data_IF_266572827699
#
_entry.id   IF_266572827699
#
_cell.length_a   1.000
_cell.length_b   1.000
_cell.length_c   1.000
_cell.angle_alpha   90.00
_cell.angle_beta   90.00
_cell.angle_gamma   90.00
#
_symmetry.space_group_name_H-M   'P 1'
#
loop_
_entity.id
_entity.type
_entity.pdbx_description
1 polymer ?
#
# COMPACT_ATOMS: atom_id res chain seq x y z
N UNK A 1 -24.10 -18.89 39.59
CA UNK A 1 -23.84 -19.82 38.53
C UNK A 1 -23.29 -19.05 37.08
N UNK A 2 -21.76 -19.20 37.76
CA UNK A 2 -21.06 -18.85 36.35
C UNK A 2 -20.28 -20.27 35.61
N UNK A 3 -20.91 -20.13 34.55
CA UNK A 3 -20.30 -21.50 33.20
C UNK A 3 -19.23 -20.64 32.60
N UNK A 4 -18.22 -20.99 33.26
CA UNK A 4 -16.57 -20.35 32.20
C UNK A 4 -16.58 -21.69 31.11
N UNK A 5 -16.86 -21.05 29.92
CA UNK A 5 -16.53 -21.64 28.55
C UNK A 5 -15.23 -21.81 27.93
N UNK A 6 -14.20 -23.21 28.46
CA UNK A 6 -12.97 -23.04 28.45
C UNK A 6 -12.91 -23.18 26.88
N UNK A 7 -12.31 -22.67 25.50
CA UNK A 7 -12.03 -23.15 24.11
C UNK A 7 -11.09 -24.43 24.22
N UNK A 8 -11.96 -25.09 23.16
CA UNK A 8 -11.33 -26.62 22.82
C UNK A 8 -10.03 -26.38 21.89
N UNK A 9 -9.11 -27.56 22.53
CA UNK A 9 -7.61 -27.13 21.87
C UNK A 9 -7.41 -27.97 21.27
N UNK A 10 -8.44 -28.28 19.84
CA UNK A 10 -8.30 -28.96 18.81
C UNK A 10 -7.99 -28.55 17.53
N UNK A 11 -7.20 -27.55 17.44
CA UNK A 11 -6.02 -26.98 16.23
C UNK A 11 -4.91 -27.78 16.62
N UNK A 12 -3.96 -27.64 17.55
CA UNK A 12 -2.41 -27.58 18.06
C UNK A 12 -2.54 -29.62 17.79
N UNK A 13 -3.10 -30.23 18.02
CA UNK A 13 -3.47 -31.57 17.54
C UNK A 13 -3.34 -32.09 16.15
N UNK A 14 -4.05 -31.11 15.14
CA UNK A 14 -4.01 -31.27 13.93
C UNK A 14 -2.49 -31.15 13.11
N UNK A 15 -2.01 -29.90 13.70
CA UNK A 15 -0.62 -29.31 13.75
C UNK A 15 0.54 -30.01 14.09
N UNK A 16 0.27 -30.93 15.09
CA UNK A 16 1.38 -31.95 15.48
C UNK A 16 1.28 -33.23 14.27
N UNK A 17 0.02 -33.83 13.92
CA UNK A 17 -0.02 -34.78 13.30
C UNK A 17 0.55 -34.96 11.35
N UNK A 18 0.53 -33.62 11.41
CA UNK A 18 1.24 -33.54 10.00
C UNK A 18 2.89 -33.12 10.41
N UNK A 19 3.51 -32.52 11.46
CA UNK A 19 4.54 -32.72 11.42
C UNK A 19 5.21 -34.00 11.88
N UNK A 20 4.61 -34.83 12.27
CA UNK A 20 4.76 -36.01 12.65
C UNK A 20 5.04 -37.09 11.62
N UNK A 21 4.74 -36.70 10.04
CA UNK A 21 4.96 -38.10 8.88
C UNK A 21 6.12 -37.32 8.32
N UNK A 22 6.93 -38.19 7.58
CA UNK A 22 8.63 -37.56 7.03
C UNK A 22 7.73 -37.65 5.51
N UNK A 23 7.43 -36.52 5.38
CA UNK A 23 7.39 -35.95 3.72
C UNK A 23 8.49 -35.92 2.81
N UNK A 24 8.60 -36.75 1.97
CA UNK A 24 9.35 -37.06 0.90
C UNK A 24 8.57 -37.69 -0.42
N UNK A 25 8.79 -37.45 -1.60
CA UNK A 25 8.68 -35.72 -2.27
C UNK A 25 7.36 -35.60 -3.20
N UNK A 26 6.65 -35.22 -2.80
CA UNK A 26 5.46 -35.01 -3.34
C UNK A 26 4.91 -33.93 -3.93
N UNK A 27 6.61 -33.08 -4.16
CA UNK A 27 6.17 -31.46 -4.91
C UNK A 27 6.99 -31.84 -6.42
N UNK A 28 6.50 -32.68 -6.66
CA UNK A 28 6.64 -32.65 -8.38
C UNK A 28 5.74 -32.11 -8.93
N UNK A 29 6.31 -30.73 -9.52
CA UNK A 29 5.60 -29.94 -10.15
C UNK A 29 5.09 -28.79 -9.89
N UNK A 30 5.14 -27.93 -8.78
CA UNK A 30 4.59 -26.82 -8.65
C UNK A 30 5.94 -25.99 -9.80
N UNK A 31 4.52 -25.87 -11.00
CA UNK A 31 5.36 -25.12 -11.84
C UNK A 31 5.91 -23.52 -11.05
N UNK A 32 7.04 -23.19 -11.12
CA UNK A 32 7.82 -22.14 -10.90
C UNK A 32 7.54 -20.83 -12.51
N UNK A 33 5.68 -20.13 -11.52
CA UNK A 33 6.10 -19.05 -11.87
C UNK A 33 7.21 -18.22 -11.64
N UNK A 34 7.78 -17.93 -12.94
CA UNK A 34 9.03 -17.15 -12.94
C UNK A 34 8.86 -15.87 -11.25
N UNK A 35 9.57 -16.49 -10.03
CA UNK A 35 8.92 -15.50 -9.04
C UNK A 35 10.31 -13.92 -9.53
N UNK A 36 11.00 -14.37 -10.81
CA UNK A 36 11.32 -12.79 -11.44
C UNK A 36 10.31 -11.93 -12.20
N UNK A 37 8.90 -11.95 -11.57
CA UNK A 37 8.55 -10.61 -12.44
C UNK A 37 8.70 -9.90 -11.83
N UNK A 38 9.31 -8.36 -11.97
CA UNK A 38 9.88 -7.26 -11.76
C UNK A 38 8.66 -6.96 -11.00
N UNK A 39 8.87 -6.32 -9.42
CA UNK A 39 7.63 -5.99 -8.90
C UNK A 39 6.76 -5.14 -9.56
N UNK A 40 5.64 -5.45 -8.90
CA UNK A 40 4.41 -4.52 -9.70
C UNK A 40 4.59 -3.28 -9.25
N UNK A 41 5.28 -2.50 -10.40
CA UNK A 41 5.05 -0.66 -9.89
C UNK A 41 4.05 0.24 -9.16
N UNK A 42 2.92 -0.52 -9.17
CA UNK A 42 1.28 -0.78 -8.20
C UNK A 42 1.29 -0.99 -7.41
N UNK A 43 0.92 -0.80 -6.16
CA UNK A 43 0.00 -1.06 -5.04
C UNK A 43 -1.20 -0.53 -4.45
N UNK A 44 -2.06 -1.04 -4.06
CA UNK A 44 -3.25 -0.86 -3.29
C UNK A 44 -3.23 -1.54 -2.07
N UNK A 45 -2.94 -0.35 -1.41
CA UNK A 45 -3.73 -0.64 0.76
C UNK A 45 -5.50 -0.12 0.50
N UNK A 46 -5.74 -0.73 1.42
CA UNK A 46 -7.26 -0.56 1.67
C UNK A 46 -7.58 -0.70 3.37
N UNK A 47 -7.68 0.21 3.99
CA UNK A 47 -8.38 0.13 4.90
C UNK A 47 -9.64 0.30 5.06
N UNK A 48 -10.08 -0.43 6.10
CA UNK A 48 -11.96 0.06 6.45
C UNK A 48 -11.99 -0.82 7.89
N UNK A 49 -13.07 0.61 8.62
CA UNK A 49 -13.57 0.02 9.58
C UNK A 49 -13.33 1.57 10.28
N UNK A 50 -13.88 2.28 11.70
CA UNK A 50 -13.46 3.29 12.38
C UNK A 50 -12.38 4.22 11.89
N UNK A 51 -12.96 5.95 10.90
CA UNK A 51 -11.60 6.53 10.45
C UNK A 51 -11.00 6.74 11.24
N UNK A 52 -10.83 6.88 12.33
CA UNK A 52 -9.51 7.30 13.06
C UNK A 52 -8.35 6.24 13.53
N UNK A 53 -8.96 4.78 13.39
CA UNK A 53 -8.53 3.73 13.26
C UNK A 53 -7.50 3.21 11.74
N UNK A 54 -8.09 3.55 11.01
CA UNK A 54 -7.89 3.65 9.86
C UNK A 54 -6.17 4.63 9.51
N UNK A 55 -6.99 6.15 10.20
CA UNK A 55 -5.72 6.70 9.86
C UNK A 55 -4.33 6.41 10.92
N UNK A 56 -4.85 6.01 12.25
CA UNK A 56 -3.70 5.22 12.74
C UNK A 56 -2.81 4.57 12.43
N UNK A 57 -3.22 3.19 11.53
CA UNK A 57 -3.03 2.26 10.66
C UNK A 57 -2.29 3.00 9.58
N UNK A 58 -2.86 4.13 9.11
CA UNK A 58 -1.97 4.54 7.45
C UNK A 58 -0.65 5.22 7.76
N UNK A 59 -0.88 6.26 9.23
CA UNK A 59 0.35 6.95 10.14
C UNK A 59 1.72 6.04 9.82
N UNK A 60 1.91 5.00 10.48
CA UNK A 60 3.61 4.55 10.27
C UNK A 60 3.86 4.02 8.84
N UNK A 61 2.96 3.83 7.81
CA UNK A 61 3.20 3.33 6.27
C UNK A 61 3.66 4.66 5.78
N UNK A 62 3.31 6.10 5.66
CA UNK A 62 3.21 7.40 5.47
C UNK A 62 4.66 8.09 5.82
N UNK A 63 4.59 7.68 7.46
CA UNK A 63 5.75 7.79 7.85
C UNK A 63 7.23 7.03 7.52
N UNK A 64 7.46 5.89 6.98
CA UNK A 64 8.21 5.21 6.59
C UNK A 64 8.90 5.18 5.31
N UNK A 65 7.91 5.72 4.50
CA UNK A 65 8.12 6.35 3.11
C UNK A 65 8.54 7.64 3.09
N UNK A 66 7.99 8.65 4.21
CA UNK A 66 8.97 9.91 3.74
C UNK A 66 10.10 9.76 4.31
N UNK A 67 11.03 8.90 4.68
CA UNK A 67 11.76 8.98 5.40
C UNK A 67 12.94 7.85 4.79
N UNK A 68 12.53 7.46 3.37
CA UNK A 68 13.08 6.51 2.51
C UNK A 68 14.54 6.98 2.49
N UNK A 69 15.46 6.02 1.82
CA UNK A 69 16.71 6.33 1.27
C UNK A 69 16.51 7.07 0.11
N UNK A 70 16.36 7.11 -0.78
CA UNK A 70 15.58 7.72 -1.83
C UNK A 70 15.52 9.22 -1.55
N UNK A 71 16.35 10.23 -2.50
CA UNK A 71 16.61 11.78 -2.22
C UNK A 71 15.34 12.25 -2.85
N UNK A 72 14.70 11.38 -3.85
CA UNK A 72 13.38 12.12 -4.37
C UNK A 72 12.39 12.19 -3.32
N UNK A 73 11.16 12.84 -3.93
CA UNK A 73 9.95 13.17 -3.17
C UNK A 73 9.15 11.78 -2.71
N UNK A 74 8.48 12.13 -1.61
CA UNK A 74 7.28 11.25 -1.47
C UNK A 74 6.00 11.74 -1.87
N UNK A 75 5.51 11.90 -2.92
CA UNK A 75 4.21 12.74 -3.28
C UNK A 75 2.63 12.25 -3.23
N UNK A 76 2.29 12.85 -2.23
CA UNK A 76 0.63 12.43 -1.83
C UNK A 76 -0.37 13.93 -2.61
N UNK A 77 -1.13 12.68 -3.60
CA UNK A 77 -2.00 13.42 -5.00
C UNK A 77 -3.26 13.96 -4.08
N UNK A 78 -4.05 14.85 -3.99
CA UNK A 78 -5.58 14.89 -3.62
C UNK A 78 -5.60 14.03 -1.96
N UNK A 79 -4.69 14.11 -1.40
CA UNK A 79 -5.33 13.05 0.09
C UNK A 79 -6.62 13.78 0.67
N UNK A 80 -7.37 13.08 0.96
CA UNK A 80 -8.72 13.13 1.59
C UNK A 80 -8.49 14.29 2.85
N UNK A 81 -9.63 15.02 3.11
CA UNK A 81 -9.85 15.81 4.05
C UNK A 81 -9.37 15.85 5.78
N UNK A 82 -9.39 14.12 6.06
CA UNK A 82 -9.00 13.66 7.35
C UNK A 82 -7.13 13.68 7.03
N UNK A 83 -6.41 13.66 6.32
CA UNK A 83 -5.32 14.17 6.21
C UNK A 83 -4.79 15.68 6.46
N UNK A 84 -5.40 16.14 7.22
CA UNK A 84 -5.18 17.77 7.62
C UNK A 84 -3.06 18.01 7.91
N UNK A 85 -3.16 19.19 7.70
CA UNK A 85 -1.68 19.51 7.77
C UNK A 85 -1.17 18.84 8.99
N UNK A 86 -2.34 19.27 10.14
CA UNK A 86 -2.34 18.89 11.89
C UNK A 86 -1.78 17.22 11.76
N UNK A 87 -2.92 16.25 10.85
CA UNK A 87 -2.47 14.85 11.44
C UNK A 87 -0.97 14.68 10.94
N UNK A 88 -0.66 15.07 9.33
CA UNK A 88 0.56 14.78 8.90
C UNK A 88 1.84 15.06 9.49
N UNK A 89 1.78 16.35 10.61
CA UNK A 89 2.87 16.57 11.31
C UNK A 89 3.00 15.26 12.71
N UNK A 90 1.66 14.93 13.24
CA UNK A 90 1.53 14.74 14.41
C UNK A 90 1.77 13.11 13.83
N UNK A 91 1.68 12.41 12.61
CA UNK A 91 1.97 11.03 12.52
C UNK A 91 3.35 10.98 12.14
N UNK A 92 4.21 12.31 11.97
CA UNK A 92 5.88 12.46 12.38
C UNK A 92 6.10 11.99 11.19
N UNK A 93 5.76 12.68 9.95
CA UNK A 93 6.19 11.97 8.79
C UNK A 93 7.47 13.87 8.48
N UNK A 94 8.38 12.79 8.15
CA UNK A 94 9.26 14.30 7.00
C UNK A 94 9.16 15.62 6.53
N UNK A 95 8.86 16.21 6.72
CA UNK A 95 8.07 17.60 6.05
C UNK A 95 9.02 18.14 4.73
N UNK A 96 10.45 17.65 5.35
CA UNK A 96 11.23 17.93 4.17
C UNK A 96 11.41 17.33 2.77
N UNK A 97 10.69 16.35 3.00
CA UNK A 97 10.74 14.95 2.16
C UNK A 97 9.50 14.57 1.18
N UNK A 98 8.54 16.00 1.71
CA UNK A 98 7.35 15.19 0.96
C UNK A 98 6.22 16.72 0.35
N UNK A 99 6.17 16.05 -0.57
CA UNK A 99 5.02 17.16 -1.98
C UNK A 99 3.54 16.84 -1.55
N UNK A 100 2.71 17.51 -1.28
CA UNK A 100 1.15 17.70 -1.12
C UNK A 100 0.83 18.72 -2.51
N UNK A 101 0.50 17.45 -3.86
CA UNK A 101 -0.29 18.74 -4.55
C UNK A 101 -1.90 17.95 -4.89
N UNK A 102 -2.24 18.96 -5.31
CA UNK A 102 -3.56 19.28 -5.81
C UNK A 102 -4.18 19.21 -7.12
N UNK A 103 -4.79 18.28 -8.14
CA UNK A 103 -5.29 18.88 -9.22
C UNK A 103 -5.97 20.07 -9.67
N UNK A 104 -5.47 20.99 -10.70
CA UNK A 104 -5.65 22.48 -11.22
C UNK A 104 -6.40 22.17 -12.34
N UNK A 105 -7.34 22.99 -12.22
CA UNK A 105 -8.21 23.47 -14.05
C UNK A 105 -9.22 22.36 -13.81
N UNK A 106 -9.07 21.81 -15.27
CA UNK A 106 -9.61 20.72 -15.87
C UNK A 106 -8.50 18.95 -15.35
N UNK A 107 -7.73 19.34 -14.70
CA UNK A 107 -6.83 18.30 -14.61
C UNK A 107 -7.98 17.10 -12.92
N UNK A 108 -7.68 16.04 -13.72
CA UNK A 108 -8.11 15.10 -12.48
C UNK A 108 -6.90 14.50 -11.71
N UNK A 109 -7.29 13.79 -10.40
CA UNK A 109 -6.24 13.33 -9.32
C UNK A 109 -5.68 11.96 -10.28
N UNK A 110 -6.32 11.51 -11.08
CA UNK A 110 -5.23 10.19 -11.58
C UNK A 110 -4.40 10.90 -12.76
N UNK A 111 -4.67 11.85 -13.53
CA UNK A 111 -4.11 12.36 -14.29
C UNK A 111 -2.37 13.52 -13.95
N UNK A 112 -2.88 13.93 -12.33
CA UNK A 112 -1.98 14.72 -12.05
C UNK A 112 -0.96 13.28 -10.86
N UNK A 113 -1.20 12.55 -11.34
CA UNK A 113 -1.09 10.94 -10.19
C UNK A 113 0.18 10.31 -11.57
N UNK A 114 -0.45 10.34 -12.90
CA UNK A 114 0.42 9.72 -13.78
C UNK A 114 1.82 10.51 -14.46
N UNK A 115 1.11 12.50 -14.11
CA UNK A 115 2.01 12.92 -14.16
C UNK A 115 3.24 12.93 -13.41
N UNK A 116 3.20 13.00 -12.14
CA UNK A 116 4.28 12.98 -11.18
C UNK A 116 4.94 11.81 -10.81
N UNK A 117 4.30 10.77 -11.75
CA UNK A 117 4.82 9.53 -11.58
C UNK A 117 5.99 9.67 -12.75
N UNK A 118 5.33 9.82 -14.15
CA UNK A 118 6.07 9.84 -15.16
C UNK A 118 7.47 11.02 -14.87
N UNK A 119 7.35 11.79 -14.33
CA UNK A 119 8.20 12.93 -14.51
C UNK A 119 9.23 12.64 -13.38
N UNK A 120 9.34 11.30 -12.60
CA UNK A 120 10.78 10.74 -11.75
C UNK A 120 11.40 11.41 -10.91
N UNK A 121 10.50 12.17 -10.37
CA UNK A 121 11.09 13.03 -9.30
C UNK A 121 10.46 12.63 -8.06
N UNK A 122 9.48 11.31 -7.99
CA UNK A 122 9.32 11.01 -6.86
C UNK A 122 9.84 9.64 -6.65
N UNK A 123 9.85 9.13 -5.40
CA UNK A 123 10.30 7.33 -5.35
C UNK A 123 8.85 7.10 -5.40
N UNK A 124 7.91 7.66 -4.46
CA UNK A 124 6.39 6.89 -4.42
C UNK A 124 5.70 7.46 -4.49
N UNK A 125 4.34 7.48 -5.41
CA UNK A 125 3.14 8.75 -5.84
C UNK A 125 1.94 7.88 -5.16
N UNK A 126 1.38 8.72 -4.16
CA UNK A 126 -0.08 8.33 -3.02
C UNK A 126 -0.90 8.77 -3.67
N UNK A 127 -2.05 7.95 -4.20
CA UNK A 127 -3.23 8.84 -4.74
C UNK A 127 -4.23 8.16 -3.49
N UNK A 128 -5.63 8.61 -3.50
CA UNK A 128 -6.91 8.24 -3.03
C UNK A 128 -7.96 7.43 -4.44
N UNK A 129 -7.67 7.30 -5.29
CA UNK A 129 -8.39 6.71 -6.35
C UNK A 129 -9.62 5.77 -5.92
N UNK A 130 -10.69 5.94 -6.28
CA UNK A 130 -11.58 5.16 -6.08
C UNK A 130 -13.27 5.57 -6.70
N UNK A 131 -13.86 4.93 -7.55
CA UNK A 131 -12.94 3.61 -8.64
C UNK A 131 -11.88 3.93 -9.11
N UNK A 132 -10.95 2.46 -8.91
CA UNK A 132 -10.27 2.63 -9.89
C UNK A 132 -10.36 1.64 -10.81
N UNK A 133 -10.90 1.62 -12.19
CA UNK A 133 -10.69 0.81 -13.20
C UNK A 133 -9.30 0.42 -13.61
N UNK A 134 -9.25 -1.21 -14.41
CA UNK A 134 -8.16 -1.76 -14.84
C UNK A 134 -7.61 -0.80 -15.87
N UNK A 135 -8.16 0.31 -16.76
CA UNK A 135 -7.28 0.97 -17.73
C UNK A 135 -6.93 2.14 -16.99
N UNK A 136 -7.06 2.80 -15.85
CA UNK A 136 -6.50 3.72 -14.93
C UNK A 136 -5.40 3.11 -14.09
N UNK A 137 -5.34 1.76 -13.15
CA UNK A 137 -4.33 1.25 -12.89
C UNK A 137 -3.16 1.32 -13.87
N UNK A 138 -3.48 0.35 -15.28
CA UNK A 138 -2.34 0.11 -16.32
C UNK A 138 -1.73 1.46 -16.57
N UNK A 139 -2.03 2.54 -16.79
CA UNK A 139 -1.86 3.88 -17.09
C UNK A 139 -0.68 4.20 -15.69
N UNK A 140 -1.37 4.17 -14.76
CA UNK A 140 -0.55 4.27 -13.28
C UNK A 140 0.74 3.54 -13.52
N UNK A 141 0.54 2.06 -13.29
CA UNK A 141 1.72 1.39 -13.60
C UNK A 141 2.55 1.51 -14.83
N UNK A 142 2.39 2.14 -16.17
CA UNK A 142 3.07 2.31 -17.41
C UNK A 142 3.77 3.88 -16.68
N UNK A 143 3.09 4.93 -16.24
CA UNK A 143 3.97 6.12 -15.94
C UNK A 143 4.99 6.12 -14.67
N UNK A 144 4.70 5.00 -13.70
CA UNK A 144 5.60 4.74 -12.68
C UNK A 144 6.56 4.02 -13.42
N UNK A 145 6.59 3.04 -14.09
CA UNK A 145 7.73 2.26 -14.57
C UNK A 145 8.87 3.45 -15.79
N UNK A 146 7.90 4.63 -16.50
CA UNK A 146 8.25 5.81 -16.84
C UNK A 146 9.61 6.83 -15.99
N UNK A 147 8.90 6.47 -14.84
CA UNK A 147 9.72 7.57 -13.79
C UNK A 147 10.69 6.50 -13.11
N UNK A 148 10.93 5.79 -13.09
CA UNK A 148 11.08 4.57 -11.97
C UNK A 148 10.54 4.65 -10.51
N UNK A 149 9.83 4.64 -10.45
CA UNK A 149 8.65 5.17 -9.43
C UNK A 149 7.73 3.97 -8.77
N UNK A 150 7.22 4.31 -7.67
CA UNK A 150 6.19 3.15 -7.33
C UNK A 150 4.92 4.22 -7.61
N UNK A 151 3.71 3.67 -7.79
CA UNK A 151 2.49 4.20 -7.24
C UNK A 151 1.52 3.37 -6.47
N UNK A 152 1.50 3.78 -5.29
CA UNK A 152 0.64 3.72 -4.16
C UNK A 152 -1.05 4.11 -4.26
N UNK A 153 -1.96 3.14 -4.11
CA UNK A 153 -3.04 3.33 -4.28
C UNK A 153 -3.42 3.38 -3.04
N UNK A 154 -4.31 3.99 -1.70
CA UNK A 154 -4.52 4.40 -0.81
C UNK A 154 -6.32 4.45 -0.72
N UNK A 155 -7.30 3.29 -0.36
CA UNK A 155 -8.94 3.11 -0.51
C UNK A 155 -8.87 2.92 0.98
N UNK A 156 -9.80 4.34 1.71
CA UNK A 156 -10.31 4.45 3.26
C UNK A 156 -11.36 4.15 2.80
N UNK A 157 -13.12 3.48 3.75
CA UNK A 157 -13.60 3.33 3.68
C UNK A 157 -14.36 1.95 5.11
#
# INVERSE_FOLDING_TARGET
MQLVHTPQHTQLSLFEAFMAQPLAPILKETVEAPWCAEPEAFSELSLRGAAGSCLSLLAPILRELSEEQDARWLTLIAPPASLTQAWLRDAGLNRERILLLQPRGAQSAQQLTCEALRLGRSHTVVSWLNPLNANAKQQLISAARTGDAQSLNIRLG
#
